data_IF_388238670206
#
_entry.id   IF_388238670206
#
_cell.length_a   1.000
_cell.length_b   1.000
_cell.length_c   1.000
_cell.angle_alpha   90.00
_cell.angle_beta   90.00
_cell.angle_gamma   90.00
#
_symmetry.space_group_name_H-M   'P 1'
#
loop_
_entity.id
_entity.type
_entity.pdbx_description
1 polymer ?
#
# COMPACT_ATOMS: atom_id res chain seq x y z
N UNK A 1 -17.51 8.21 -3.31
CA UNK A 1 -16.96 8.45 -1.75
C UNK A 1 -17.36 7.47 -1.10
N UNK A 2 -16.06 6.28 -1.69
CA UNK A 2 -16.29 4.38 -0.84
C UNK A 2 -14.95 5.06 -0.58
N UNK A 3 -14.56 4.88 1.01
CA UNK A 3 -13.27 4.51 1.26
C UNK A 3 -12.84 2.62 1.71
N UNK A 4 -11.95 2.02 1.12
CA UNK A 4 -11.92 1.12 0.84
C UNK A 4 -10.66 0.63 1.68
N UNK A 5 -10.46 0.21 2.74
CA UNK A 5 -9.21 -0.42 3.31
C UNK A 5 -8.99 -2.17 2.76
N UNK A 6 -8.20 -2.10 2.16
CA UNK A 6 -7.48 -3.51 2.44
C UNK A 6 -5.94 -3.26 3.07
N UNK A 7 -5.83 -4.85 3.11
CA UNK A 7 -4.92 -5.54 3.51
C UNK A 7 -3.90 -5.94 2.83
N UNK A 8 -2.44 -5.85 3.07
CA UNK A 8 -1.63 -6.63 1.79
C UNK A 8 -0.77 -7.08 3.08
N UNK A 9 -0.32 -8.60 2.63
CA UNK A 9 0.72 -9.03 3.35
C UNK A 9 2.01 -8.59 2.51
N UNK A 10 2.86 -8.10 3.19
CA UNK A 10 4.62 -8.08 3.00
C UNK A 10 5.12 -9.77 2.51
N UNK A 11 5.61 -10.00 1.45
CA UNK A 11 6.23 -10.93 1.06
C UNK A 11 8.06 -10.59 1.63
N UNK A 12 8.35 -9.66 1.80
CA UNK A 12 9.59 -9.52 2.08
C UNK A 12 9.50 -8.08 3.47
N UNK A 13 10.33 -8.00 5.05
CA UNK A 13 10.25 -6.95 5.35
C UNK A 13 10.62 -5.74 4.36
N UNK A 14 9.75 -4.84 5.47
CA UNK A 14 9.73 -3.63 5.11
C UNK A 14 11.55 -2.54 5.78
N UNK A 15 11.84 -2.67 4.24
CA UNK A 15 13.20 -2.01 4.94
C UNK A 15 13.17 0.01 4.82
N UNK A 16 14.17 0.35 5.56
CA UNK A 16 13.91 1.91 5.13
C UNK A 16 13.72 2.60 4.36
N UNK A 17 14.28 2.20 3.66
CA UNK A 17 14.20 2.48 1.89
C UNK A 17 12.84 2.19 1.34
N UNK A 18 12.10 0.97 1.84
CA UNK A 18 11.08 0.74 1.22
C UNK A 18 9.84 1.96 1.60
N UNK A 19 10.42 2.07 3.36
CA UNK A 19 9.37 3.23 3.91
C UNK A 19 9.25 4.62 3.68
N UNK A 20 10.98 5.05 3.27
CA UNK A 20 10.99 6.39 2.23
C UNK A 20 9.89 6.29 1.19
N UNK A 21 10.05 5.81 0.29
CA UNK A 21 9.58 5.23 -0.62
C UNK A 21 7.85 4.73 -1.14
N UNK A 22 7.10 4.26 0.27
CA UNK A 22 5.83 4.29 0.66
C UNK A 22 5.52 5.75 0.59
N UNK A 23 6.32 6.32 1.38
CA UNK A 23 5.25 7.55 1.65
C UNK A 23 5.58 8.52 0.65
N UNK A 24 6.56 8.58 -0.64
CA UNK A 24 6.47 8.71 -1.97
C UNK A 24 5.11 9.00 -2.50
N UNK A 25 5.28 6.99 -2.21
CA UNK A 25 3.73 6.73 -3.03
C UNK A 25 2.40 6.77 -2.67
N UNK A 26 2.46 6.78 -1.18
CA UNK A 26 1.08 7.56 -0.54
C UNK A 26 0.66 9.21 -0.97
N UNK A 27 1.27 9.65 -1.87
CA UNK A 27 1.12 11.02 -2.97
C UNK A 27 0.17 10.32 -3.92
N UNK A 28 0.06 9.34 -4.38
CA UNK A 28 -0.65 8.83 -5.78
C UNK A 28 -2.18 8.84 -5.05
N UNK A 29 -2.82 10.16 -6.38
CA UNK A 29 -4.09 10.13 -6.18
C UNK A 29 -4.93 9.22 -5.87
N UNK A 30 -5.66 8.85 -4.81
CA UNK A 30 -6.71 8.13 -4.34
C UNK A 30 -6.54 7.57 -3.05
N UNK A 31 -5.15 6.77 -2.98
CA UNK A 31 -4.35 6.25 -1.51
C UNK A 31 -4.91 7.78 -0.74
N UNK A 32 -5.08 7.32 0.32
CA UNK A 32 -5.71 7.82 1.31
C UNK A 32 -4.93 8.19 2.73
N UNK A 33 -4.58 6.77 2.92
CA UNK A 33 -3.46 6.60 3.73
C UNK A 33 -2.58 5.24 4.00
N UNK A 34 -1.52 5.16 4.14
CA UNK A 34 -0.51 3.76 4.33
C UNK A 34 -0.47 3.65 5.71
N UNK A 35 -0.63 2.67 6.40
CA UNK A 35 -0.12 2.17 7.43
C UNK A 35 0.66 0.38 7.53
N UNK A 36 1.82 0.62 8.18
CA UNK A 36 2.36 -0.55 7.94
C UNK A 36 1.90 -1.42 9.47
N UNK A 37 1.90 -2.95 9.63
CA UNK A 37 1.83 -3.27 10.72
C UNK A 37 3.03 -3.41 11.55
N UNK A 38 3.28 -2.73 12.84
CA UNK A 38 4.44 -3.40 13.53
C UNK A 38 4.97 -4.22 13.77
N UNK A 39 4.83 -5.14 12.65
CA UNK A 39 5.31 -6.96 13.14
C UNK A 39 6.16 -6.42 11.72
N UNK A 40 6.17 -5.39 10.59
CA UNK A 40 6.51 -5.17 9.50
C UNK A 40 6.35 -6.36 8.28
N UNK A 41 5.39 -7.34 8.54
CA UNK A 41 4.56 -8.41 7.73
C UNK A 41 3.33 -7.74 7.06
N UNK A 42 2.73 -6.90 7.42
CA UNK A 42 1.76 -6.51 6.83
C UNK A 42 1.61 -4.42 6.53
N UNK A 43 0.53 -4.49 5.59
CA UNK A 43 0.56 -2.97 5.25
C UNK A 43 -1.12 -3.45 5.21
N UNK A 44 -1.49 -1.59 5.72
CA UNK A 44 -2.69 -1.47 5.42
C UNK A 44 -2.71 -0.25 4.63
N UNK A 45 -4.22 -0.10 3.44
CA UNK A 45 -3.88 0.63 2.32
C UNK A 45 -5.37 1.51 2.34
N UNK A 46 -5.69 2.24 3.12
CA UNK A 46 -6.75 2.81 2.08
C UNK A 46 -6.89 3.99 1.19
N UNK A 47 -8.01 3.39 0.74
CA UNK A 47 -7.86 4.11 -1.06
C UNK A 47 -9.70 4.88 -1.43
N UNK A 48 -9.87 6.02 -2.27
CA UNK A 48 -11.37 5.71 -2.72
C UNK A 48 -11.68 4.73 -4.07
N UNK A 49 -12.56 3.77 -3.43
CA UNK A 49 -12.75 2.41 -4.65
C UNK A 49 -13.90 2.90 -5.93
N UNK A 50 -14.01 4.19 -5.56
CA UNK A 50 -14.24 4.69 -6.72
C UNK A 50 -13.40 5.65 -8.04
N UNK A 51 -12.01 5.53 -6.71
CA UNK A 51 -10.86 6.31 -8.24
C UNK A 51 -9.94 4.90 -8.73
N UNK A 52 -9.72 4.79 -7.60
CA UNK A 52 -8.88 3.14 -7.73
C UNK A 52 -9.05 1.54 -7.32
N UNK A 53 -8.71 0.80 -8.38
CA UNK A 53 -8.89 -0.70 -7.88
C UNK A 53 -7.85 -1.26 -7.38
N UNK A 54 -8.76 -2.44 -6.81
CA UNK A 54 -7.12 -3.14 -5.72
C UNK A 54 -5.86 -3.49 -6.45
N UNK A 55 -5.97 -3.87 -7.71
CA UNK A 55 -5.02 -4.09 -8.57
C UNK A 55 -3.98 -3.08 -8.79
N UNK A 56 -4.73 -1.99 -8.84
CA UNK A 56 -3.92 -0.33 -9.46
C UNK A 56 -3.32 -0.21 -7.70
N UNK A 57 -3.81 -0.49 -6.40
CA UNK A 57 -3.20 -0.23 -5.55
C UNK A 57 -1.78 -1.73 -5.47
N UNK A 58 -2.08 -2.50 -6.09
CA UNK A 58 -1.04 -3.31 -6.05
C UNK A 58 -0.33 -3.01 -6.84
N UNK A 59 -0.37 -3.03 -7.58
CA UNK A 59 0.38 -2.37 -9.15
C UNK A 59 1.45 -0.94 -8.69
N UNK A 60 0.88 -0.74 -7.80
CA UNK A 60 1.67 0.95 -7.64
C UNK A 60 2.77 0.74 -6.26
N UNK A 61 1.85 0.03 -5.38
CA UNK A 61 3.24 -0.76 -4.47
C UNK A 61 4.04 -1.51 -4.96
N UNK A 62 4.18 -2.34 -5.83
CA UNK A 62 5.26 -3.40 -6.60
C UNK A 62 5.80 -2.44 -7.23
N UNK A 63 4.99 -1.35 -8.01
CA UNK A 63 6.01 -0.27 -8.64
C UNK A 63 6.82 0.52 -8.19
N UNK A 64 6.57 0.65 -6.98
CA UNK A 64 7.35 1.24 -5.66
C UNK A 64 8.66 0.48 -5.17
N UNK A 65 8.84 -0.49 -5.41
CA UNK A 65 9.65 -1.76 -4.94
C UNK A 65 9.12 -2.71 -4.03
N UNK A 66 7.44 -2.02 -3.40
CA UNK A 66 7.35 -2.76 -2.19
C UNK A 66 6.86 -4.33 -2.41
N UNK A 67 7.15 -5.69 -2.47
CA UNK A 67 6.65 -6.88 -2.47
C UNK A 67 5.24 -7.00 -1.57
N UNK A 68 4.41 -7.11 -1.62
CA UNK A 68 2.98 -6.49 -1.40
C UNK A 68 2.02 -8.12 -2.39
N UNK A 69 1.81 -8.71 -1.19
CA UNK A 69 0.70 -10.05 -1.72
C UNK A 69 -0.98 -9.77 -0.96
N UNK A 70 -2.39 -9.39 -1.95
CA UNK A 70 -3.29 -9.46 -1.56
C UNK A 70 -3.95 -10.91 -0.81
N UNK A 71 -3.96 -10.19 0.18
CA UNK A 71 -4.64 -11.28 1.89
C UNK A 71 -5.93 -11.61 1.25
#
# INVERSE_FOLDING_TARGET
MTKVQIRFRLQKPLDDFLLARLSDTSALYGIQRVKVDPSLDGLMVEYDATRLRPAEVEAALTGAGIPVEAA
#
